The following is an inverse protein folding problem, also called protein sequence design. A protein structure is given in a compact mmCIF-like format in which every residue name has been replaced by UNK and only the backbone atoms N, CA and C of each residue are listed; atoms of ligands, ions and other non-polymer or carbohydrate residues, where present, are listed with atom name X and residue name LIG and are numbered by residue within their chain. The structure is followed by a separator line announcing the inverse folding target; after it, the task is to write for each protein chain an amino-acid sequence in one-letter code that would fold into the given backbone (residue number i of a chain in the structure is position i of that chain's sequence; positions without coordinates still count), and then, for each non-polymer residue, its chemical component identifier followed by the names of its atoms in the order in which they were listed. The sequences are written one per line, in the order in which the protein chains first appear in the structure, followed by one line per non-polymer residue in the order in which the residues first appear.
data_IF_570220409339
#
_entry.id   IF_570220409339
#
_cell.length_a   1.000
_cell.length_b   1.000
_cell.length_c   1.000
_cell.angle_alpha   90.00
_cell.angle_beta   90.00
_cell.angle_gamma   90.00
#
_symmetry.space_group_name_H-M   'P 1'
#
loop_
_entity.id
_entity.type
_entity.pdbx_description
1 polymer ?
#
# COMPACT_ATOMS: atom_id res chain seq x y z
N UNK A 1 2.81 28.52 22.73
CA UNK A 1 2.83 28.88 20.63
C UNK A 1 2.12 27.58 19.88
N UNK A 2 1.54 27.86 19.97
CA UNK A 2 0.80 27.28 18.48
C UNK A 2 1.85 26.94 17.99
N UNK A 3 1.98 25.90 17.17
CA UNK A 3 3.20 25.51 16.07
C UNK A 3 2.66 25.43 14.90
N UNK A 4 2.59 25.86 13.97
CA UNK A 4 1.94 25.52 12.75
C UNK A 4 2.48 24.27 12.49
N UNK A 5 3.81 24.13 12.68
CA UNK A 5 4.29 23.21 12.30
C UNK A 5 3.87 22.10 12.96
N UNK A 6 3.41 21.82 13.70
CA UNK A 6 2.19 20.55 14.68
C UNK A 6 1.93 19.55 13.55
N UNK A 7 0.40 20.73 12.50
CA UNK A 7 0.27 19.85 11.27
C UNK A 7 1.15 19.67 10.46
N UNK A 8 2.00 19.93 10.12
CA UNK A 8 3.22 19.30 9.10
C UNK A 8 3.68 18.34 9.92
N UNK A 9 4.17 18.32 10.81
CA UNK A 9 4.75 17.43 11.54
C UNK A 9 3.72 16.17 11.96
N UNK A 10 2.71 16.35 12.02
CA UNK A 10 1.71 15.22 12.01
C UNK A 10 1.45 14.65 10.70
N UNK A 11 1.46 15.45 10.04
CA UNK A 11 1.37 14.67 8.14
C UNK A 11 2.50 14.38 8.10
N UNK A 12 4.00 14.75 8.44
CA UNK A 12 4.90 14.05 7.97
C UNK A 12 5.05 12.42 8.74
N UNK A 13 4.49 12.49 10.08
CA UNK A 13 4.61 11.07 10.71
C UNK A 13 3.74 10.30 9.93
N UNK A 14 2.48 10.84 9.36
CA UNK A 14 1.77 9.72 8.79
C UNK A 14 2.32 9.76 7.63
N UNK A 15 2.88 10.00 7.06
CA UNK A 15 3.56 9.89 5.49
C UNK A 15 4.85 9.72 5.55
N UNK A 16 5.64 9.24 6.67
CA UNK A 16 6.63 8.66 6.99
C UNK A 16 7.26 7.99 6.01
N UNK A 17 8.41 7.87 5.05
CA UNK A 17 8.28 6.79 4.37
C UNK A 17 8.70 5.57 5.34
N UNK A 18 7.94 4.58 5.42
CA UNK A 18 8.40 3.52 6.40
C UNK A 18 7.93 2.08 5.37
N UNK A 19 9.24 1.41 5.08
CA UNK A 19 9.59 0.02 4.72
C UNK A 19 8.92 -0.51 5.64
N UNK A 20 7.74 -1.08 5.48
CA UNK A 20 7.20 -2.53 6.18
C UNK A 20 7.11 -3.52 4.91
N UNK A 21 7.41 -4.94 5.15
CA UNK A 21 7.09 -6.22 4.37
C UNK A 21 5.59 -6.60 4.31
N UNK A 22 5.18 -6.52 3.38
CA UNK A 22 3.93 -6.78 3.31
C UNK A 22 3.77 -7.99 2.09
N UNK A 23 2.71 -8.01 1.95
CA UNK A 23 1.68 -9.10 0.88
C UNK A 23 0.66 -8.68 0.75
N UNK A 24 0.72 -8.56 -1.16
CA UNK A 24 -0.12 -8.18 -1.98
C UNK A 24 -0.89 -9.16 -2.57
N UNK A 25 -2.32 -9.26 -2.57
CA UNK A 25 -2.72 -10.76 -3.09
C UNK A 25 -4.29 -10.27 -3.96
N UNK A 26 -4.61 -10.86 -4.94
CA UNK A 26 -5.69 -10.39 -5.87
C UNK A 26 -5.58 -11.32 -6.65
N UNK A 27 -6.69 -10.88 -7.69
CA UNK A 27 -6.84 -11.85 -8.99
C UNK A 27 -6.49 -11.41 -9.92
N UNK A 28 -6.08 -11.89 -10.67
CA UNK A 28 -5.68 -11.85 -12.42
C UNK A 28 -6.76 -11.65 -13.05
N UNK A 29 -6.52 -11.08 -14.51
CA UNK A 29 -7.52 -11.31 -15.41
C UNK A 29 -8.24 -12.52 -15.54
N UNK A 30 -7.48 -13.41 -15.68
CA UNK A 30 -8.18 -14.90 -16.11
C UNK A 30 -9.04 -15.00 -14.93
N UNK A 31 -9.09 -14.85 -13.59
CA UNK A 31 -9.64 -14.80 -11.88
C UNK A 31 -8.60 -15.72 -11.28
N UNK A 32 -7.79 -16.27 -11.44
CA UNK A 32 -7.02 -16.46 -10.64
C UNK A 32 -6.28 -15.75 -9.79
N UNK A 33 -5.80 -16.37 -8.35
CA UNK A 33 -5.75 -15.75 -6.97
C UNK A 33 -4.12 -15.80 -7.14
N UNK A 34 -3.31 -14.25 -7.15
CA UNK A 34 -2.09 -14.48 -7.08
C UNK A 34 -1.61 -13.47 -5.44
N UNK A 35 -0.52 -13.64 -4.85
CA UNK A 35 -0.14 -13.16 -3.88
C UNK A 35 1.58 -12.84 -4.77
N UNK A 36 2.24 -11.63 -3.95
CA UNK A 36 3.70 -11.20 -3.88
C UNK A 36 3.93 -10.82 -3.06
N UNK A 37 4.96 -10.64 -1.91
CA UNK A 37 5.59 -9.94 -0.86
C UNK A 37 6.51 -8.64 -2.10
N UNK A 38 5.86 -7.52 -1.03
CA UNK A 38 6.80 -6.92 -1.44
C UNK A 38 7.14 -6.13 -0.18
N UNK A 39 7.20 -4.35 -0.42
CA UNK A 39 7.96 -3.54 0.93
C UNK A 39 6.89 -2.59 0.18
N UNK A 40 6.38 -1.74 1.39
CA UNK A 40 5.94 -0.43 0.98
C UNK A 40 7.22 0.92 0.90
N UNK A 41 6.99 1.25 -0.18
CA UNK A 41 8.02 3.01 -0.50
C UNK A 41 7.42 4.18 0.82
N UNK A 42 6.22 3.91 0.63
CA UNK A 42 5.38 4.88 1.94
C UNK A 42 4.03 4.03 2.17
N UNK A 43 3.70 4.54 3.68
CA UNK A 43 2.11 4.07 3.94
C UNK A 43 2.01 5.19 4.94
N UNK A 44 0.63 5.34 4.62
CA UNK A 44 -0.37 6.17 5.64
C UNK A 44 -1.49 5.24 6.14
N UNK A 45 -2.55 5.85 7.07
CA UNK A 45 -4.02 5.63 7.44
C UNK A 45 -4.38 5.08 6.43
N UNK A 46 -4.27 5.90 5.02
CA UNK A 46 -5.46 5.94 3.88
C UNK A 46 -4.94 5.52 2.69
N UNK A 47 -3.90 5.23 2.83
CA UNK A 47 -3.25 4.51 1.35
C UNK A 47 -1.66 3.76 2.00
N UNK A 48 -1.36 3.52 0.56
CA UNK A 48 -0.26 2.78 0.75
C UNK A 48 0.54 2.99 -0.89
N UNK A 49 2.12 3.16 -0.80
CA UNK A 49 2.80 3.05 -2.35
C UNK A 49 3.73 1.53 -1.92
N UNK A 50 3.86 1.16 -3.30
CA UNK A 50 4.65 -0.07 -3.40
C UNK A 50 4.78 -0.39 -4.91
N UNK A 51 5.56 -1.11 -4.83
CA UNK A 51 6.04 -2.17 -6.22
C UNK A 51 5.81 -3.23 -6.63
N UNK A 52 5.17 -3.28 -7.96
CA UNK A 52 4.25 -5.00 -7.72
C UNK A 52 4.76 -5.74 -8.85
N UNK A 53 5.47 -6.82 -9.14
CA UNK A 53 5.24 -7.27 -10.56
C UNK A 53 4.35 -7.73 -11.25
N UNK A 54 3.52 -8.49 -11.05
CA UNK A 54 2.64 -8.48 -11.00
C UNK A 54 1.52 -7.58 -11.49
N UNK A 55 0.51 -7.13 -12.87
CA UNK A 55 0.04 -6.02 -13.57
C UNK A 55 -1.02 -6.03 -12.51
N UNK A 56 -1.49 -4.73 -12.64
CA UNK A 56 -2.99 -4.38 -11.65
C UNK A 56 -3.18 -3.32 -12.25
N UNK A 57 -4.80 -2.94 -12.54
CA UNK A 57 -5.49 -1.70 -13.19
C UNK A 57 -6.09 -1.00 -12.06
N UNK A 58 -6.22 0.55 -12.60
CA UNK A 58 -6.64 1.41 -11.75
C UNK A 58 -8.22 0.94 -11.39
N UNK A 59 -8.34 1.09 -10.41
CA UNK A 59 -9.83 0.74 -10.17
C UNK A 59 -9.52 -0.99 -9.33
N UNK A 60 -9.07 -2.07 -9.46
CA UNK A 60 -8.95 -3.21 -9.36
C UNK A 60 -8.51 -3.11 -7.47
N UNK A 61 -9.11 -4.25 -6.65
CA UNK A 61 -9.17 -4.35 -5.15
C UNK A 61 -8.13 -5.22 -4.72
N UNK A 62 -7.29 -5.02 -4.04
CA UNK A 62 -6.18 -5.48 -3.37
C UNK A 62 -6.52 -5.80 -2.14
N UNK A 63 -6.14 -6.88 -2.04
CA UNK A 63 -5.91 -7.38 -0.27
C UNK A 63 -4.35 -7.06 0.47
N UNK A 64 -4.21 -6.48 1.49
CA UNK A 64 -2.68 -6.45 2.13
C UNK A 64 -2.64 -6.84 3.48
N UNK A 65 -1.89 -7.62 3.53
CA UNK A 65 -1.13 -8.02 4.83
C UNK A 65 0.10 -7.79 5.13
N UNK A 66 0.16 -6.91 6.34
CA UNK A 66 1.69 -6.41 6.98
C UNK A 66 1.88 -7.18 8.36
N UNK A 67 3.17 -7.73 8.58
CA UNK A 67 3.03 -8.11 10.22
C UNK A 67 3.59 -7.44 10.92
N UNK A 68 3.24 -7.10 11.72
CA UNK A 68 3.78 -6.50 13.15
C UNK A 68 4.59 -7.07 13.63
N UNK A 69 5.68 -6.62 13.61
CA UNK A 69 6.59 -7.11 14.81
C UNK A 69 5.89 -7.74 16.17
N UNK A 70 5.31 -6.93 17.22
CA UNK A 70 4.59 -7.26 18.06
C UNK A 70 3.32 -8.34 18.39
N UNK A 71 2.60 -8.69 17.38
CA UNK A 71 1.76 -9.37 17.11
C UNK A 71 0.99 -10.25 15.93
N UNK A 72 -0.25 -9.65 16.10
CA UNK A 72 -1.18 -10.29 14.64
C UNK A 72 -1.05 -9.40 13.60
N UNK A 73 -1.12 -10.10 12.36
CA UNK A 73 -1.35 -9.40 11.11
C UNK A 73 -2.11 -8.10 10.96
N UNK A 74 -1.96 -7.29 10.33
CA UNK A 74 -2.92 -6.59 10.06
C UNK A 74 -3.42 -7.16 8.39
N UNK A 75 -4.34 -6.63 8.21
CA UNK A 75 -4.91 -6.98 6.84
C UNK A 75 -6.22 -5.72 6.72
N UNK A 76 -5.56 -5.59 5.24
CA UNK A 76 -7.09 -4.56 4.95
C UNK A 76 -7.08 -4.78 3.29
N UNK A 77 -8.39 -4.19 2.58
CA UNK A 77 -8.39 -4.29 1.71
C UNK A 77 -7.99 -2.72 1.13
N UNK A 78 -7.46 -2.36 -0.23
CA UNK A 78 -7.27 -1.61 -0.98
C UNK A 78 -7.66 -1.61 -2.23
N UNK A 79 -7.81 -0.36 -2.82
CA UNK A 79 -8.26 -0.13 -4.31
C UNK A 79 -7.05 0.16 -4.86
N UNK A 80 -6.70 0.48 -6.00
CA UNK A 80 -5.68 0.70 -7.28
C UNK A 80 -6.06 2.35 -7.18
N UNK A 81 -5.95 3.07 -7.10
CA UNK A 81 -5.80 4.54 -7.67
C UNK A 81 -4.97 5.02 -8.43
N UNK A 82 -3.73 4.32 -9.23
CA UNK A 82 -2.69 4.88 -9.77
C UNK A 82 -1.69 3.59 -10.02
N UNK A 83 -1.31 3.95 -11.14
CA UNK A 83 0.05 2.85 -11.48
C UNK A 83 1.11 3.39 -12.33
N UNK A 84 1.99 3.26 -12.33
CA UNK A 84 3.36 3.74 -13.20
C UNK A 84 4.14 2.91 -13.42
N UNK A 85 4.68 3.01 -14.48
CA UNK A 85 5.67 1.68 -14.90
C UNK A 85 7.23 2.56 -14.16
N UNK A 86 7.62 1.25 -13.81
CA UNK A 86 9.26 1.97 -12.97
C UNK A 86 10.26 1.26 -14.17
N UNK A 87 11.23 1.36 -13.81
CA UNK A 87 12.37 1.67 -14.70
C UNK A 87 12.72 0.32 -15.03
N UNK A 88 12.77 -0.85 -13.92
CA UNK A 88 12.86 -2.24 -14.00
C UNK A 88 12.09 -3.37 -14.30
N UNK A 89 10.74 -3.25 -14.87
CA UNK A 89 10.14 -3.88 -14.83
C UNK A 89 8.91 -4.24 -13.84
N UNK A 90 8.85 -3.42 -12.29
CA UNK A 90 7.96 -3.48 -12.07
C UNK A 90 6.89 -2.30 -12.14
N UNK A 91 6.18 -2.45 -11.44
CA UNK A 91 5.12 -1.23 -11.62
C UNK A 91 5.22 -0.39 -10.04
N UNK A 92 4.92 0.82 -10.61
CA UNK A 92 4.53 1.73 -9.03
C UNK A 92 3.40 1.70 -8.75
N UNK A 93 2.72 1.18 -8.08
CA UNK A 93 1.45 1.00 -7.20
C UNK A 93 1.14 1.94 -6.35
N UNK A 94 -0.21 2.74 -6.47
CA UNK A 94 -0.31 3.64 -5.05
C UNK A 94 -2.52 2.64 -4.81
N UNK A 95 -2.28 2.73 -3.75
CA UNK A 95 -3.77 2.49 -3.30
C UNK A 95 -4.17 3.35 -1.75
N UNK A 96 -5.52 2.95 -2.38
CA UNK A 96 -6.68 3.83 -1.37
C UNK A 96 -6.74 2.73 -0.33
N UNK A 97 -6.71 2.96 1.01
CA UNK A 97 -6.81 1.71 1.83
C UNK A 97 -8.82 1.71 2.03
N UNK A 98 -9.28 1.09 1.71
CA UNK A 98 -11.09 1.22 2.29
C UNK A 98 -10.81 0.91 3.70
N UNK A 99 -12.09 1.76 3.78
CA UNK A 99 -12.64 1.93 5.42
C UNK A 99 -13.15 0.30 5.50
N UNK A 100 -12.61 -0.32 6.88
CA UNK A 100 -13.10 -1.40 7.28
C UNK A 100 -14.69 -1.09 7.84
N UNK A 101 -15.49 -1.98 7.25
CA UNK A 101 -16.87 -1.64 7.75
C UNK A 101 -17.79 -2.51 8.29
#
# INVERSE_FOLDING_TARGET
MSTPYNNEERRFALRMALRLPIVISGRAEDGSAWSEPTETDDISTSGALFHLNQKVNRGERLYLRAHRPDGAPIEVTAVVIRTAPAIYGTARVGVQIAEPT
#
